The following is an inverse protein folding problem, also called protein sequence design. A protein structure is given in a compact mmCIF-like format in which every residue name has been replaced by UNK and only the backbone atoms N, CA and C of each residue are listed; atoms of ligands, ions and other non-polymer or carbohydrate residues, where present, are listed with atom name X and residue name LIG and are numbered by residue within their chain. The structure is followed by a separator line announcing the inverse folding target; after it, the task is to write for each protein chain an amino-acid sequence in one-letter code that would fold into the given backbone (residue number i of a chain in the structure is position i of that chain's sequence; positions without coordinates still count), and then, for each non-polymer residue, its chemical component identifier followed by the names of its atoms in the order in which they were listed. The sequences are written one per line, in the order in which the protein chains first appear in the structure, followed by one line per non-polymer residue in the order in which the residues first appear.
data_IF_651569541433
#
_entry.id   IF_651569541433
#
_cell.length_a   1.000
_cell.length_b   1.000
_cell.length_c   1.000
_cell.angle_alpha   90.00
_cell.angle_beta   90.00
_cell.angle_gamma   90.00
#
_symmetry.space_group_name_H-M   'P 1'
#
loop_
_entity.id
_entity.type
_entity.pdbx_description
1 polymer ?
#
# COMPACT_ATOMS: atom_id res chain seq x y z
N UNK A 1 -28.25 -2.90 -29.18
CA UNK A 1 -27.98 -2.81 -27.32
C UNK A 1 -27.19 -1.26 -27.00
N UNK A 2 -27.60 -0.57 -26.04
CA UNK A 2 -27.13 0.60 -25.33
C UNK A 2 -26.08 0.54 -24.75
N UNK A 3 -24.70 0.74 -25.14
CA UNK A 3 -23.55 0.64 -24.27
C UNK A 3 -23.88 1.42 -23.03
N UNK A 4 -24.06 1.16 -22.57
CA UNK A 4 -24.15 2.27 -20.57
C UNK A 4 -23.03 2.22 -20.21
N UNK A 5 -22.11 2.62 -20.40
CA UNK A 5 -20.62 2.59 -20.18
C UNK A 5 -20.13 4.20 -20.23
N UNK A 6 -20.65 4.71 -19.26
CA UNK A 6 -20.46 6.53 -19.28
C UNK A 6 -19.61 7.23 -19.10
N UNK A 7 -17.76 6.35 -19.17
CA UNK A 7 -16.62 6.67 -19.20
C UNK A 7 -16.15 5.28 -19.20
N UNK A 8 -14.52 5.65 -19.93
CA UNK A 8 -13.55 4.44 -19.70
C UNK A 8 -12.35 5.05 -19.81
N UNK A 9 -11.57 5.12 -18.25
CA UNK A 9 -10.06 5.49 -18.16
C UNK A 9 -9.25 5.10 -17.49
N UNK A 10 -7.92 4.81 -18.57
CA UNK A 10 -6.63 4.20 -18.06
C UNK A 10 -6.44 4.69 -16.59
N UNK A 11 -6.10 3.13 -16.09
CA UNK A 11 -5.69 2.94 -14.50
C UNK A 11 -4.23 4.09 -14.30
N UNK A 12 -4.73 4.76 -13.10
CA UNK A 12 -3.27 5.69 -12.84
C UNK A 12 -3.00 5.41 -11.54
N UNK A 13 -2.24 6.49 -10.71
CA UNK A 13 -1.70 6.21 -9.25
C UNK A 13 -2.00 7.99 -8.80
N UNK A 14 -3.02 7.78 -7.62
CA UNK A 14 -3.99 7.25 -7.09
C UNK A 14 -4.93 6.53 -8.14
N UNK A 15 -5.93 5.29 -7.64
CA UNK A 15 -6.87 4.61 -8.45
C UNK A 15 -8.15 5.49 -8.31
N UNK A 16 -8.47 6.73 -10.06
CA UNK A 16 -9.87 6.95 -9.35
C UNK A 16 -10.78 6.36 -8.83
N UNK A 17 -11.45 7.41 -8.04
CA UNK A 17 -12.95 6.99 -7.53
C UNK A 17 -13.66 7.81 -7.81
N UNK A 18 -15.55 7.60 -7.84
CA UNK A 18 -16.07 8.68 -8.19
C UNK A 18 -16.82 9.39 -6.64
N UNK A 19 -16.22 8.84 -5.75
CA UNK A 19 -16.55 9.69 -4.42
C UNK A 19 -14.97 10.09 -4.22
N UNK A 20 -14.91 11.75 -3.88
CA UNK A 20 -13.93 12.60 -3.18
C UNK A 20 -13.35 11.95 -1.96
N UNK A 21 -13.92 11.53 -1.06
CA UNK A 21 -13.62 10.32 0.35
C UNK A 21 -13.45 9.09 0.09
N UNK A 22 -13.15 8.51 -1.14
CA UNK A 22 -12.68 7.47 -1.01
C UNK A 22 -11.19 7.38 -1.68
N UNK A 23 -10.21 7.38 -1.47
CA UNK A 23 -8.42 7.55 -1.43
C UNK A 23 -8.19 6.01 -1.93
N UNK A 24 -8.35 4.94 -3.36
CA UNK A 24 -7.99 4.33 -4.02
C UNK A 24 -6.51 4.02 -4.22
N UNK A 25 -5.72 2.98 -3.40
CA UNK A 25 -4.37 2.20 -4.42
C UNK A 25 -4.25 1.17 -4.35
N UNK A 26 -3.40 0.51 -5.37
CA UNK A 26 -2.97 -1.09 -5.33
C UNK A 26 -1.79 -1.28 -5.08
N UNK A 27 -1.23 -2.51 -4.74
CA UNK A 27 -0.13 -3.23 -4.27
C UNK A 27 0.39 -3.86 -4.93
N UNK A 28 1.45 -3.89 -5.72
CA UNK A 28 2.14 -4.98 -5.93
C UNK A 28 3.15 -5.43 -5.86
N UNK A 29 3.36 -6.00 -4.27
CA UNK A 29 4.53 -6.43 -3.60
C UNK A 29 5.55 -7.79 -3.62
N UNK A 30 6.44 -7.10 -4.47
CA UNK A 30 7.50 -8.00 -4.76
C UNK A 30 9.04 -7.94 -4.10
N UNK A 31 8.52 -8.01 -2.60
CA UNK A 31 9.37 -8.12 -1.86
C UNK A 31 10.89 -9.33 -2.03
N UNK A 32 12.07 -9.22 -1.47
CA UNK A 32 12.39 -10.26 -1.53
C UNK A 32 12.49 -11.00 -0.19
N UNK A 33 12.83 -12.05 0.54
CA UNK A 33 12.88 -13.20 1.44
C UNK A 33 13.06 -11.94 2.25
N UNK A 34 12.29 -12.00 3.68
CA UNK A 34 12.68 -11.38 4.98
C UNK A 34 13.46 -11.90 5.81
N UNK A 35 14.28 -11.15 6.63
CA UNK A 35 14.98 -12.14 8.02
C UNK A 35 14.07 -12.17 8.91
N UNK A 36 15.04 -12.47 10.41
CA UNK A 36 14.46 -12.53 11.23
C UNK A 36 13.73 -11.73 12.11
N UNK A 37 13.61 -10.13 11.62
CA UNK A 37 13.44 -9.49 12.41
C UNK A 37 12.42 -8.24 11.22
N UNK A 38 12.00 -9.29 10.22
CA UNK A 38 10.76 -8.49 9.83
C UNK A 38 11.38 -7.67 8.42
N UNK A 39 12.64 -7.54 8.23
CA UNK A 39 13.19 -6.64 7.54
C UNK A 39 13.97 -7.28 6.36
N UNK A 40 14.55 -6.82 5.63
CA UNK A 40 15.36 -6.90 4.56
C UNK A 40 16.81 -7.49 4.78
N UNK A 41 17.29 -8.51 3.72
CA UNK A 41 19.29 -8.83 3.99
C UNK A 41 19.54 -7.33 3.76
N UNK A 42 20.57 -7.21 4.74
CA UNK A 42 21.33 -5.39 4.89
C UNK A 42 22.04 -5.04 3.07
N UNK A 43 22.27 -6.18 2.57
CA UNK A 43 22.34 -5.89 1.00
C UNK A 43 21.42 -4.87 -0.04
N UNK A 44 20.64 -5.25 -0.09
CA UNK A 44 19.18 -4.47 -0.29
C UNK A 44 18.86 -3.45 0.00
N UNK A 45 19.74 -2.94 0.89
CA UNK A 45 19.35 -1.79 2.00
C UNK A 45 20.67 -0.03 0.85
N UNK A 46 21.73 -1.09 0.46
CA UNK A 46 22.57 -0.43 -0.01
C UNK A 46 22.63 0.66 -1.13
N UNK A 47 22.79 2.15 -0.55
CA UNK A 47 22.86 2.96 -2.22
C UNK A 47 20.50 3.36 -2.27
N UNK A 48 20.15 3.21 -1.33
CA UNK A 48 18.85 3.30 -1.28
C UNK A 48 18.41 4.75 -0.40
N UNK A 49 17.18 5.87 -0.78
CA UNK A 49 17.25 6.77 0.10
C UNK A 49 16.02 6.30 0.81
N UNK A 50 16.49 5.65 2.17
CA UNK A 50 15.98 5.34 3.50
C UNK A 50 14.63 6.16 4.06
N UNK A 51 13.25 5.51 4.20
CA UNK A 51 12.55 6.93 4.86
C UNK A 51 11.86 7.38 3.31
N UNK A 52 12.23 7.63 1.98
CA UNK A 52 11.88 7.80 1.00
C UNK A 52 12.09 7.45 -0.46
N UNK A 53 12.17 6.08 -0.26
CA UNK A 53 12.60 5.26 -1.02
C UNK A 53 11.17 5.26 -2.35
N UNK A 54 11.07 5.81 -3.41
CA UNK A 54 9.93 5.51 -4.04
C UNK A 54 10.48 5.30 -5.20
N UNK A 55 11.63 4.87 -5.86
CA UNK A 55 12.39 4.51 -6.86
C UNK A 55 12.47 2.73 -6.75
N UNK A 56 12.06 2.46 -8.51
CA UNK A 56 12.17 1.02 -8.11
C UNK A 56 13.19 0.44 -8.39
N UNK A 57 14.43 -0.27 -7.26
CA UNK A 57 15.21 -0.61 -7.58
C UNK A 57 15.53 -2.44 -6.83
N UNK A 58 16.29 -3.45 -7.69
CA UNK A 58 16.06 -4.69 -7.61
C UNK A 58 14.52 -5.10 -7.87
N UNK A 59 13.82 -4.53 -8.10
CA UNK A 59 12.17 -5.00 -8.42
C UNK A 59 11.34 -4.31 -7.20
N UNK A 60 11.77 -3.82 -5.93
CA UNK A 60 10.97 -3.01 -5.22
C UNK A 60 11.23 -2.16 -4.76
N UNK A 61 10.36 -1.34 -3.52
CA UNK A 61 10.65 -0.05 -3.18
C UNK A 61 10.73 -0.35 -1.19
N UNK A 62 11.48 0.49 -1.25
CA UNK A 62 11.40 0.73 0.14
C UNK A 62 10.03 1.73 0.82
N UNK A 63 9.62 2.68 0.08
CA UNK A 63 8.93 3.76 0.71
C UNK A 63 9.26 4.06 1.51
N UNK A 64 8.24 4.52 2.80
CA UNK A 64 8.73 5.01 4.09
C UNK A 64 9.55 3.94 4.76
N UNK A 65 9.64 2.49 4.86
CA UNK A 65 10.47 2.14 5.36
C UNK A 65 11.88 2.02 5.41
N UNK A 66 12.57 2.17 7.14
CA UNK A 66 13.77 2.22 6.78
C UNK A 66 14.57 0.64 7.02
N UNK A 67 14.07 -0.27 7.71
CA UNK A 67 14.25 -1.93 7.97
C UNK A 67 13.15 -2.59 7.07
N UNK A 68 12.40 -2.46 7.63
CA UNK A 68 10.65 -3.18 7.27
C UNK A 68 10.24 -2.49 6.10
N UNK A 69 10.06 -2.80 4.70
CA UNK A 69 9.84 -1.47 3.41
C UNK A 69 8.23 -1.49 4.07
N UNK A 70 8.05 -0.18 3.25
CA UNK A 70 6.09 -0.12 3.36
C UNK A 70 6.17 1.29 4.00
N UNK A 71 4.84 1.29 4.83
CA UNK A 71 4.41 2.44 5.75
C UNK A 71 4.04 2.63 7.17
N UNK A 72 5.31 3.07 7.69
CA UNK A 72 5.32 3.14 9.03
C UNK A 72 4.31 3.80 9.66
N UNK A 73 3.95 3.71 11.10
CA UNK A 73 2.88 4.62 11.78
C UNK A 73 2.92 5.36 11.28
N UNK A 74 1.28 6.06 10.16
CA UNK A 74 1.12 7.45 9.92
C UNK A 74 -0.25 7.33 10.03
N UNK A 75 -0.98 8.60 10.14
CA UNK A 75 -2.60 9.24 10.06
C UNK A 75 -2.79 9.36 9.15
N UNK A 76 -4.53 9.14 9.51
CA UNK A 76 -5.16 9.19 8.42
C UNK A 76 -6.79 9.66 9.08
N UNK A 77 -7.54 10.79 8.87
CA UNK A 77 -8.59 11.50 8.75
C UNK A 77 -9.51 11.84 7.79
N UNK A 78 -10.89 11.83 7.76
CA UNK A 78 -11.68 12.02 7.46
C UNK A 78 -12.10 11.74 5.21
N UNK A 79 -11.94 10.41 5.24
CA UNK A 79 -11.81 9.73 4.48
C UNK A 79 -11.65 8.29 5.00
N UNK A 80 -12.06 7.49 3.74
CA UNK A 80 -11.66 5.88 3.50
C UNK A 80 -10.48 5.45 2.65
N UNK A 81 -9.49 4.45 2.99
CA UNK A 81 -8.76 3.75 2.22
C UNK A 81 -9.04 2.68 1.96
N UNK A 82 -8.82 2.40 0.13
CA UNK A 82 -9.36 1.21 -0.47
C UNK A 82 -7.64 0.67 -0.88
N UNK A 83 -6.93 -0.12 -0.31
CA UNK A 83 -6.05 -0.99 -0.34
C UNK A 83 -6.26 -2.52 -0.98
N UNK A 84 -5.79 -2.67 -2.17
CA UNK A 84 -6.40 -3.84 -3.38
C UNK A 84 -4.75 -4.50 -3.23
N UNK A 85 -4.64 -5.35 -2.69
CA UNK A 85 -3.21 -6.49 -2.67
C UNK A 85 -3.45 -6.99 -3.98
N UNK A 86 -2.33 -6.68 -5.37
CA UNK A 86 -2.37 -7.44 -6.40
C UNK A 86 -1.59 -8.77 -6.39
N UNK A 87 -0.46 -8.66 -5.90
CA UNK A 87 0.48 -9.39 -5.51
C UNK A 87 1.25 -8.94 -4.50
N UNK A 88 1.28 -10.41 -3.59
CA UNK A 88 2.19 -10.37 -1.97
C UNK A 88 1.09 -10.16 -0.96
N UNK A 89 1.89 -9.25 -0.21
CA UNK A 89 0.78 -9.61 1.14
C UNK A 89 1.04 -8.30 2.00
N UNK A 90 0.41 -7.65 2.58
CA UNK A 90 0.33 -6.62 3.03
C UNK A 90 0.21 -6.70 4.95
N UNK A 91 0.66 -6.70 5.33
CA UNK A 91 0.19 -6.58 6.74
C UNK A 91 -0.18 -5.05 7.37
N UNK A 92 -1.45 -4.95 8.11
CA UNK A 92 -1.58 -3.97 8.84
C UNK A 92 -1.91 -4.43 9.97
N UNK A 93 -1.74 -2.76 10.81
CA UNK A 93 -1.67 -2.57 12.32
C UNK A 93 -2.30 -0.98 12.31
N UNK A 94 -3.08 -0.86 13.42
CA UNK A 94 -3.43 0.35 13.79
C UNK A 94 -3.61 1.17 15.35
N UNK A 95 -4.00 2.31 15.69
CA UNK A 95 -4.26 2.51 16.71
C UNK A 95 -5.67 2.41 17.30
N UNK A 96 -6.65 1.63 17.19
CA UNK A 96 -7.41 1.16 17.56
C UNK A 96 -7.60 -0.48 18.02
N UNK A 97 -6.22 -0.82 17.34
CA UNK A 97 -5.76 -2.63 18.19
C UNK A 97 -6.41 -3.39 16.76
N UNK A 98 -7.01 -3.00 15.76
CA UNK A 98 -7.01 -3.73 14.11
C UNK A 98 -5.84 -4.03 13.81
N UNK A 99 -5.60 -5.59 13.16
CA UNK A 99 -4.11 -5.95 12.50
C UNK A 99 -4.94 -6.85 11.76
N UNK A 100 -3.88 -7.35 10.67
CA UNK A 100 -4.27 -8.26 9.81
C UNK A 100 -3.22 -7.97 8.93
N UNK A 101 -3.07 -9.38 7.96
CA UNK A 101 -2.59 -9.46 6.73
C UNK A 101 -3.50 -9.90 5.62
N UNK A 102 -3.28 -9.15 4.55
CA UNK A 102 -4.31 -9.69 3.40
C UNK A 102 -3.33 -9.74 1.93
N UNK A 103 -3.94 -10.26 1.04
CA UNK A 103 -2.97 -10.49 -0.15
C UNK A 103 -3.79 -10.97 -1.46
N UNK A 104 -2.85 -11.37 -2.14
CA UNK A 104 -3.19 -12.47 -3.50
C UNK A 104 -4.98 -11.83 -4.23
N UNK A 105 -4.90 -10.87 -4.06
CA UNK A 105 -6.44 -10.24 -4.95
C UNK A 105 -7.08 -10.19 -3.47
N UNK A 106 -6.83 -9.71 -1.86
CA UNK A 106 -7.64 -9.33 -1.15
C UNK A 106 -7.83 -7.95 -1.27
N UNK A 107 -8.53 -7.10 -0.54
CA UNK A 107 -8.87 -5.73 -0.43
C UNK A 107 -9.42 -5.49 0.92
N UNK A 108 -8.31 -4.46 1.43
CA UNK A 108 -8.87 -3.75 2.34
C UNK A 108 -9.56 -2.21 2.55
N UNK A 109 -10.89 -2.03 2.60
CA UNK A 109 -11.50 -1.33 2.51
C UNK A 109 -11.61 0.00 4.24
N UNK A 110 -10.80 0.54 4.59
CA UNK A 110 -11.04 1.37 5.78
C UNK A 110 -11.28 2.72 6.61
N UNK A 111 -12.67 2.75 6.94
CA UNK A 111 -12.96 4.24 7.01
C UNK A 111 -12.24 4.79 8.61
N UNK A 112 -11.39 5.69 8.40
CA UNK A 112 -10.80 6.59 9.04
C UNK A 112 -11.45 7.53 10.55
N UNK A 113 -12.55 8.11 9.56
CA UNK A 113 -13.65 8.61 10.19
C UNK A 113 -12.62 9.61 10.57
N UNK A 114 -12.72 9.99 12.35
CA UNK A 114 -12.24 10.69 13.33
C UNK A 114 -10.92 10.85 13.51
N UNK A 115 -9.96 9.45 12.74
CA UNK A 115 -8.65 9.33 12.93
C UNK A 115 -8.60 7.89 13.43
N UNK A 116 -7.24 6.88 12.82
CA UNK A 116 -6.89 6.27 12.69
C UNK A 116 -5.50 6.33 12.53
#
# INVERSE_FOLDING_TARGET
MCNNILSVKQLGFPWETSDPFLFCVHHEDFYPKGNGNMGLDPSYLKGRNLGNDFQTKDGFRMYHGETVPGFPAHPHLGFETVTIARKGFIDHSDSLGAAGRFGEGDVQWMTAGKGV
#
